data_IF_509752009945
#
_entry.id   IF_509752009945
#
_cell.length_a   1.000
_cell.length_b   1.000
_cell.length_c   1.000
_cell.angle_alpha   90.00
_cell.angle_beta   90.00
_cell.angle_gamma   90.00
#
_symmetry.space_group_name_H-M   'P 1'
#
loop_
_entity.id
_entity.type
_entity.pdbx_description
1 polymer ?
#
# COMPACT_ATOMS: atom_id res chain seq x y z
N UNK A 1 -22.33 16.40 -11.58
CA UNK A 1 -21.02 15.63 -11.17
C UNK A 1 -19.61 16.80 -11.71
N UNK A 2 -19.06 17.69 -10.52
CA UNK A 2 -18.15 18.88 -11.17
C UNK A 2 -16.65 18.44 -10.55
N UNK A 3 -15.91 17.57 -11.50
CA UNK A 3 -14.61 17.22 -10.70
C UNK A 3 -13.97 18.06 -10.22
N UNK A 4 -13.40 18.18 -9.03
CA UNK A 4 -12.52 19.14 -7.94
C UNK A 4 -13.96 19.34 -7.13
N UNK A 5 -15.20 19.79 -7.31
CA UNK A 5 -15.92 20.45 -6.53
C UNK A 5 -16.93 19.67 -5.65
N UNK A 6 -16.25 19.47 -4.21
CA UNK A 6 -17.19 18.62 -3.51
C UNK A 6 -18.36 19.17 -3.20
N UNK A 7 -19.12 17.67 -2.93
CA UNK A 7 -20.51 17.59 -2.64
C UNK A 7 -21.60 18.85 -2.42
N UNK A 8 -21.22 19.49 -1.32
CA UNK A 8 -22.18 20.63 -0.05
C UNK A 8 -22.21 21.85 -1.58
N UNK A 9 -20.81 22.09 -2.64
CA UNK A 9 -20.94 23.12 -3.01
C UNK A 9 -21.76 22.97 -4.49
N UNK A 10 -21.71 21.92 -5.12
CA UNK A 10 -22.57 21.40 -5.94
C UNK A 10 -24.56 21.22 -5.49
N UNK A 11 -24.06 20.78 -4.20
CA UNK A 11 -25.81 21.04 -4.03
C UNK A 11 -26.41 22.29 -3.60
N UNK A 12 -25.72 23.00 -3.36
CA UNK A 12 -25.71 24.63 -2.42
C UNK A 12 -26.44 25.09 -4.24
N UNK A 13 -25.52 24.43 -5.20
CA UNK A 13 -25.93 25.46 -6.42
C UNK A 13 -26.75 24.39 -7.11
N UNK A 14 -26.96 23.44 -7.29
CA UNK A 14 -28.48 22.57 -7.67
C UNK A 14 -29.70 23.43 -7.46
N UNK A 15 -29.48 23.32 -5.94
CA UNK A 15 -31.02 23.97 -5.16
C UNK A 15 -31.09 25.32 -5.31
N UNK A 16 -30.52 26.09 -5.80
CA UNK A 16 -30.13 27.51 -6.45
C UNK A 16 -31.16 28.02 -7.46
N UNK A 17 -30.32 26.68 -8.40
CA UNK A 17 -31.05 26.51 -9.61
C UNK A 17 -32.14 25.59 -10.36
N UNK A 18 -32.84 25.02 -9.38
CA UNK A 18 -34.14 23.67 -9.40
C UNK A 18 -34.29 23.55 -7.53
N UNK A 19 -35.13 24.59 -7.10
CA UNK A 19 -35.36 24.57 -5.81
C UNK A 19 -35.89 22.85 -5.29
N UNK A 20 -36.25 22.83 -6.54
CA UNK A 20 -37.95 21.46 -6.12
C UNK A 20 -37.16 19.56 -6.21
N UNK A 21 -35.36 20.18 -6.47
CA UNK A 21 -34.43 18.92 -6.44
C UNK A 21 -34.25 18.37 -4.21
N UNK A 22 -35.16 19.40 -3.66
CA UNK A 22 -34.52 19.50 -2.04
C UNK A 22 -34.83 17.84 -1.45
N UNK A 23 -36.12 17.44 -1.67
CA UNK A 23 -36.27 16.13 -1.52
C UNK A 23 -36.13 15.02 -2.37
N UNK A 24 -35.44 15.37 -3.71
CA UNK A 24 -35.31 14.67 -4.55
C UNK A 24 -34.86 13.46 -4.47
N UNK A 25 -35.02 12.21 -5.01
CA UNK A 25 -34.35 10.69 -5.37
C UNK A 25 -32.86 11.16 -6.04
N UNK A 26 -32.71 11.88 -7.03
CA UNK A 26 -31.31 12.16 -7.82
C UNK A 26 -30.85 12.72 -6.66
N UNK A 27 -31.31 13.59 -6.04
CA UNK A 27 -29.92 14.67 -4.92
C UNK A 27 -29.46 13.33 -3.58
N UNK A 28 -30.56 12.22 -3.47
CA UNK A 28 -30.06 11.48 -2.46
C UNK A 28 -28.75 10.37 -3.16
N UNK A 29 -29.58 9.95 -4.22
CA UNK A 29 -28.63 9.03 -5.05
C UNK A 29 -27.41 10.08 -4.96
N UNK A 30 -27.51 11.11 -5.71
CA UNK A 30 -26.11 11.69 -5.35
C UNK A 30 -25.01 11.89 -4.69
N UNK A 31 -25.84 12.08 -3.49
CA UNK A 31 -25.00 11.98 -1.90
C UNK A 31 -24.55 10.56 -1.54
N UNK A 32 -25.28 9.69 -1.63
CA UNK A 32 -24.79 8.63 -1.54
C UNK A 32 -23.74 7.90 -2.26
N UNK A 33 -23.69 8.16 -3.61
CA UNK A 33 -22.65 7.87 -4.00
C UNK A 33 -21.61 9.07 -3.86
N UNK A 34 -21.57 10.24 -3.29
CA UNK A 34 -20.34 10.89 -2.83
C UNK A 34 -19.61 10.77 -2.00
N UNK A 35 -20.62 9.75 -0.70
CA UNK A 35 -20.34 9.83 0.40
C UNK A 35 -19.33 8.39 0.40
N UNK A 36 -19.86 7.14 -0.38
CA UNK A 36 -19.32 6.51 -0.79
C UNK A 36 -17.54 6.40 -1.49
N UNK A 37 -17.94 7.19 -2.26
CA UNK A 37 -16.73 7.81 -2.94
C UNK A 37 -15.65 8.40 -1.83
N UNK A 38 -16.35 9.55 -1.01
CA UNK A 38 -15.14 9.93 0.04
C UNK A 38 -14.98 8.84 1.15
N UNK A 39 -15.64 7.85 1.73
CA UNK A 39 -15.65 7.20 2.17
C UNK A 39 -14.31 6.16 2.15
N UNK A 40 -14.39 5.44 0.86
CA UNK A 40 -13.00 5.12 0.23
C UNK A 40 -11.85 5.85 -0.11
N UNK A 41 -12.26 7.12 -0.82
CA UNK A 41 -10.87 7.55 -0.92
C UNK A 41 -10.06 8.00 0.59
N UNK A 42 -11.26 8.76 1.38
CA UNK A 42 -10.43 8.96 2.90
C UNK A 42 -10.38 8.09 4.00
N UNK A 43 -11.14 6.52 4.25
CA UNK A 43 -10.75 5.44 4.95
C UNK A 43 -10.27 4.27 4.51
N UNK A 44 -10.61 4.15 3.17
CA UNK A 44 -10.17 3.06 2.72
C UNK A 44 -11.60 1.91 2.34
N UNK A 45 -12.64 2.20 3.25
CA UNK A 45 -13.86 1.46 3.36
C UNK A 45 -14.68 1.53 2.09
N UNK A 46 -14.91 -0.27 1.85
CA UNK A 46 -15.79 0.01 0.17
C UNK A 46 -17.42 -0.33 0.96
N UNK A 47 -17.68 -0.51 2.19
CA UNK A 47 -18.99 -0.46 2.72
C UNK A 47 -19.24 0.22 3.93
N UNK A 48 -20.39 0.65 4.57
CA UNK A 48 -20.91 0.66 5.73
C UNK A 48 -22.11 -0.05 6.22
N UNK A 49 -22.41 0.35 7.50
CA UNK A 49 -23.92 -0.42 7.99
C UNK A 49 -24.60 0.93 7.19
N UNK A 50 -26.06 0.33 7.04
CA UNK A 50 -27.18 0.96 7.25
C UNK A 50 -27.45 2.11 7.99
N UNK A 51 -27.28 1.46 9.40
CA UNK A 51 -27.33 2.86 10.52
C UNK A 51 -26.62 3.80 10.30
N UNK A 52 -25.41 3.68 9.59
CA UNK A 52 -23.85 5.19 9.39
C UNK A 52 -24.76 5.15 8.13
N UNK A 53 -25.13 4.94 7.22
CA UNK A 53 -25.41 5.58 6.20
C UNK A 53 -26.55 6.32 6.46
N UNK A 54 -27.87 5.95 7.46
CA UNK A 54 -29.05 6.78 7.54
C UNK A 54 -28.52 7.93 8.55
N UNK A 55 -27.64 8.11 9.52
CA UNK A 55 -27.21 9.08 10.08
C UNK A 55 -26.36 9.98 9.00
N UNK A 56 -25.63 9.27 8.27
CA UNK A 56 -25.43 10.09 7.08
C UNK A 56 -26.12 11.49 6.25
N UNK A 57 -26.80 10.34 5.63
CA UNK A 57 -28.25 11.11 5.23
C UNK A 57 -29.07 12.26 6.08
N UNK A 58 -29.47 11.58 7.36
CA UNK A 58 -30.32 12.56 8.22
C UNK A 58 -29.34 14.00 8.34
N UNK A 59 -28.07 13.47 9.09
CA UNK A 59 -26.88 14.48 8.95
C UNK A 59 -26.73 15.76 7.94
N UNK A 60 -26.74 15.32 6.41
CA UNK A 60 -26.78 16.34 5.51
C UNK A 60 -27.84 16.60 4.26
N UNK A 61 -28.64 15.88 4.09
CA UNK A 61 -29.71 16.00 3.38
C UNK A 61 -31.02 15.21 4.16
N UNK A 62 -31.26 15.47 5.36
CA UNK A 62 -32.12 15.47 5.80
C UNK A 62 -33.74 15.35 4.93
N UNK A 63 -34.48 16.39 4.26
CA UNK A 63 -35.48 15.85 3.67
C UNK A 63 -35.62 14.95 2.92
N UNK A 64 -34.41 14.19 2.57
CA UNK A 64 -34.28 12.90 1.70
C UNK A 64 -34.46 11.63 2.47
N UNK A 65 -34.51 11.79 3.85
CA UNK A 65 -34.48 10.55 4.56
C UNK A 65 -35.84 9.80 4.86
N UNK A 66 -36.91 10.69 3.83
CA UNK A 66 -38.52 9.37 3.50
C UNK A 66 -38.99 8.46 2.54
N UNK A 67 -37.29 8.97 1.44
CA UNK A 67 -37.05 8.03 0.43
C UNK A 67 -35.92 7.44 0.40
N UNK A 68 -35.22 6.91 1.83
CA UNK A 68 -33.99 6.09 1.82
C UNK A 68 -34.73 4.74 1.93
N UNK A 69 -35.67 4.13 2.37
CA UNK A 69 -36.39 2.64 2.07
C UNK A 69 -36.97 2.45 1.02
N UNK A 70 -37.55 3.48 -0.01
CA UNK A 70 -37.91 3.38 -1.47
C UNK A 70 -36.67 2.82 -1.79
N UNK A 71 -35.46 3.96 -2.01
CA UNK A 71 -34.04 3.67 -2.89
C UNK A 71 -33.32 2.29 -2.36
N UNK A 72 -33.56 1.89 -1.34
CA UNK A 72 -32.45 0.71 -1.14
C UNK A 72 -33.46 -0.44 -1.61
N UNK A 73 -34.44 -0.92 -1.73
CA UNK A 73 -35.33 -1.74 -2.00
C UNK A 73 -34.83 -1.69 -3.84
N UNK A 74 -35.34 -0.16 -4.51
CA UNK A 74 -35.10 0.09 -6.06
C UNK A 74 -34.09 0.88 -6.47
N UNK A 75 -32.72 0.10 -6.31
CA UNK A 75 -31.75 0.76 -6.74
C UNK A 75 -30.81 -0.20 -7.54
N UNK A 76 -29.70 -0.08 -8.79
CA UNK A 76 -28.66 -0.30 -9.20
C UNK A 76 -27.85 -0.34 -9.23
N UNK A 77 -27.06 0.31 -8.27
CA UNK A 77 -25.67 0.79 -8.10
C UNK A 77 -25.10 0.53 -6.47
N UNK A 78 -25.95 -0.02 -5.92
CA UNK A 78 -25.90 -0.46 -4.14
C UNK A 78 -25.50 -1.55 -4.47
N UNK A 79 -24.77 -2.22 -3.52
CA UNK A 79 -24.37 -3.82 -3.27
C UNK A 79 -24.77 -3.74 -1.69
N UNK A 80 -25.88 -4.60 -1.41
CA UNK A 80 -26.51 -4.79 0.23
C UNK A 80 -26.66 -6.18 0.39
N UNK A 81 -26.04 -6.38 1.28
CA UNK A 81 -25.65 -8.47 2.39
C UNK A 81 -25.74 -7.77 3.81
N UNK A 82 -26.50 -8.41 4.05
CA UNK A 82 -26.50 -8.49 6.20
C UNK A 82 -26.27 -7.30 6.60
N UNK A 83 -27.17 -6.36 6.69
CA UNK A 83 -27.26 -4.95 6.50
C UNK A 83 -25.83 -4.24 6.66
N UNK A 84 -24.66 -4.55 5.43
CA UNK A 84 -23.81 -4.02 4.81
C UNK A 84 -24.06 -3.29 3.83
N UNK A 85 -23.99 -1.89 3.21
CA UNK A 85 -24.15 -1.29 2.07
C UNK A 85 -23.00 -0.66 1.52
N UNK A 86 -23.00 -1.25 0.38
CA UNK A 86 -21.47 -0.32 -0.71
C UNK A 86 -22.34 -0.09 -1.78
N UNK A 87 -21.32 0.80 -3.18
CA UNK A 87 -20.83 0.87 -4.17
C UNK A 87 -20.84 -0.77 -4.68
N UNK A 88 -21.93 -1.07 -5.81
CA UNK A 88 -22.08 -1.78 -6.16
C UNK A 88 -20.83 -2.60 -7.36
N UNK A 89 -20.13 -1.00 -7.47
CA UNK A 89 -18.93 -1.20 -8.29
C UNK A 89 -17.64 -1.20 -7.53
N UNK A 90 -17.41 -1.22 -5.85
CA UNK A 90 -16.53 -1.55 -5.56
C UNK A 90 -16.62 -2.82 -5.20
N UNK A 91 -17.54 -3.68 -4.42
CA UNK A 91 -17.78 -5.37 -4.46
C UNK A 91 -17.59 -5.75 -5.70
N UNK A 92 -17.73 -5.55 -6.96
CA UNK A 92 -17.91 -6.29 -8.06
C UNK A 92 -16.30 -6.11 -8.55
N UNK A 93 -14.96 -5.02 -8.05
CA UNK A 93 -13.95 -4.67 -8.65
C UNK A 93 -12.96 -5.95 -7.55
N UNK A 94 -14.03 -5.91 -5.66
CA UNK A 94 -13.04 -7.11 -4.99
C UNK A 94 -13.49 -8.91 -5.42
N UNK A 95 -14.95 -8.62 -5.88
CA UNK A 95 -14.76 -9.82 -6.62
C UNK A 95 -14.35 -10.77 -7.74
N UNK A 96 -14.13 -9.46 -8.55
CA UNK A 96 -12.98 -9.84 -9.88
C UNK A 96 -11.76 -10.24 -9.45
N UNK A 97 -11.23 -9.49 -7.84
CA UNK A 97 -10.14 -9.56 -7.76
C UNK A 97 -10.35 -10.99 -7.07
N UNK A 98 -10.82 -11.69 -6.17
CA UNK A 98 -11.02 -12.63 -5.56
C UNK A 98 -11.36 -14.02 -6.56
N UNK A 99 -11.80 -13.73 -7.70
CA UNK A 99 -12.23 -15.08 -8.59
C UNK A 99 -10.70 -14.88 -9.52
N UNK A 100 -10.02 -14.07 -10.18
CA UNK A 100 -9.11 -14.26 -10.74
C UNK A 100 -7.75 -14.50 -10.01
N UNK A 101 -8.10 -14.26 -8.34
CA UNK A 101 -6.56 -15.30 -7.73
C UNK A 101 -7.54 -16.99 -7.33
N UNK A 102 -8.46 -17.00 -7.07
CA UNK A 102 -8.93 -18.41 -6.92
C UNK A 102 -9.21 -18.96 -8.23
N UNK A 103 -9.19 -18.56 -9.29
CA UNK A 103 -8.90 -19.15 -10.77
C UNK A 103 -7.80 -19.61 -11.14
N UNK A 104 -6.33 -18.85 -10.59
CA UNK A 104 -5.23 -18.38 -11.21
C UNK A 104 -4.27 -19.64 -10.25
N UNK A 105 -4.98 -19.98 -8.84
CA UNK A 105 -4.36 -20.83 -7.74
C UNK A 105 -4.64 -22.38 -8.06
N UNK A 106 -5.67 -22.28 -9.40
CA UNK A 106 -5.79 -23.98 -9.48
C UNK A 106 -5.90 -24.43 -10.32
N UNK A 107 -4.71 -23.12 -11.37
CA UNK A 107 -4.42 -23.57 -12.96
C UNK A 107 -2.64 -24.10 -12.43
N UNK A 108 -2.46 -25.51 -13.25
CA UNK A 108 -1.06 -25.96 -13.06
C UNK A 108 -0.26 -25.45 -13.99
N UNK A 109 0.75 -24.80 -13.27
CA UNK A 109 2.01 -23.69 -14.58
C UNK A 109 2.85 -24.37 -15.33
N UNK A 110 3.03 -24.34 -16.51
CA UNK A 110 4.06 -24.84 -17.39
C UNK A 110 5.58 -24.83 -16.59
N UNK A 111 5.94 -23.98 -16.04
CA UNK A 111 6.75 -23.43 -14.96
C UNK A 111 7.15 -24.64 -13.98
N UNK A 112 8.70 -24.92 -14.22
CA UNK A 112 8.85 -26.77 -12.99
C UNK A 112 10.81 -25.88 -12.94
N UNK A 113 10.57 -26.37 -11.65
CA UNK A 113 12.18 -25.64 -10.89
C UNK A 113 12.13 -27.00 -10.23
N UNK A 114 13.59 -27.86 -10.16
CA UNK A 114 13.88 -28.90 -9.56
C UNK A 114 13.50 -28.32 -7.71
N UNK A 115 13.68 -29.14 -6.72
CA UNK A 115 14.70 -29.12 -6.08
C UNK A 115 15.79 -28.88 -5.63
N UNK A 116 16.63 -29.68 -5.99
CA UNK A 116 17.81 -28.92 -6.41
C UNK A 116 18.47 -28.04 -6.99
N UNK A 117 17.86 -27.28 -8.30
CA UNK A 117 17.88 -26.41 -8.40
C UNK A 117 17.71 -24.94 -7.69
N UNK A 118 15.99 -25.26 -7.10
CA UNK A 118 15.89 -24.24 -5.94
C UNK A 118 16.72 -24.65 -4.60
N UNK A 119 17.04 -25.23 -4.02
CA UNK A 119 18.34 -25.39 -2.96
C UNK A 119 19.50 -25.07 -3.60
N UNK A 120 19.90 -24.76 -4.75
CA UNK A 120 20.75 -24.26 -5.48
C UNK A 120 21.22 -22.89 -5.52
N UNK A 121 20.04 -22.13 -5.50
CA UNK A 121 19.39 -20.89 -5.79
C UNK A 121 19.56 -20.17 -4.74
N UNK A 122 18.79 -21.12 -3.45
CA UNK A 122 19.45 -20.47 -1.90
C UNK A 122 20.39 -20.22 -1.51
N UNK A 123 21.42 -21.32 -1.49
CA UNK A 123 22.39 -21.36 -1.23
C UNK A 123 23.59 -20.30 -2.08
N UNK A 124 23.39 -19.87 -2.97
CA UNK A 124 23.85 -18.39 -4.13
C UNK A 124 23.27 -17.52 -3.24
N UNK A 125 22.09 -16.99 -3.00
CA UNK A 125 21.21 -16.51 -2.18
C UNK A 125 22.20 -16.12 -0.95
N UNK A 126 22.51 -17.44 0.06
CA UNK A 126 22.82 -16.94 1.63
C UNK A 126 24.37 -16.93 1.76
N UNK A 127 25.27 -17.29 0.24
CA UNK A 127 26.53 -17.15 0.41
C UNK A 127 26.79 -15.00 0.13
N UNK A 128 25.70 -14.60 -1.18
CA UNK A 128 25.75 -13.39 -1.18
C UNK A 128 25.74 -12.41 -0.05
N UNK A 129 24.19 -12.64 0.30
CA UNK A 129 23.86 -12.02 2.35
C UNK A 129 25.01 -12.38 3.27
N UNK A 130 25.54 -13.30 3.06
CA UNK A 130 26.33 -13.49 4.36
C UNK A 130 25.31 -14.36 5.46
N UNK A 131 24.59 -14.66 5.46
CA UNK A 131 23.22 -15.65 6.59
C UNK A 131 22.67 -16.26 5.92
N UNK A 132 22.52 -17.40 6.40
CA UNK A 132 21.71 -18.33 6.38
C UNK A 132 20.16 -18.20 6.31
N UNK A 133 19.03 -18.88 5.57
CA UNK A 133 17.91 -18.62 5.97
C UNK A 133 17.45 -19.74 7.16
N UNK A 134 15.91 -19.32 7.78
CA UNK A 134 15.67 -20.04 8.78
C UNK A 134 14.49 -20.76 8.18
N UNK A 135 14.17 -21.85 8.75
CA UNK A 135 13.66 -22.51 8.49
C UNK A 135 12.35 -22.47 7.87
N UNK A 136 11.32 -21.45 8.40
CA UNK A 136 10.12 -20.70 8.12
C UNK A 136 10.39 -19.97 6.68
N UNK A 137 11.52 -19.05 6.50
CA UNK A 137 11.69 -18.78 5.07
C UNK A 137 12.03 -19.56 3.91
N UNK A 138 13.38 -20.36 4.56
CA UNK A 138 12.70 -21.96 3.31
C UNK A 138 11.56 -22.61 3.01
N UNK A 139 10.83 -23.13 3.46
CA UNK A 139 9.77 -23.37 3.47
C UNK A 139 8.69 -22.33 2.74
N UNK A 140 8.68 -21.11 3.01
CA UNK A 140 8.29 -20.10 1.97
C UNK A 140 8.83 -19.71 0.82
N UNK A 141 10.23 -19.92 0.45
CA UNK A 141 10.98 -19.91 -0.47
C UNK A 141 10.21 -20.85 -1.53
N UNK A 142 10.54 -22.37 -1.35
CA UNK A 142 9.94 -23.56 -1.82
C UNK A 142 8.83 -23.56 -2.27
N UNK A 143 7.85 -23.09 -1.33
CA UNK A 143 6.46 -23.05 -1.30
C UNK A 143 6.10 -21.62 -2.60
N UNK A 144 6.99 -20.72 -2.86
CA UNK A 144 6.35 -19.60 -3.90
C UNK A 144 7.27 -20.05 -5.12
N UNK A 145 8.21 -21.07 -5.04
CA UNK A 145 8.52 -21.65 -6.45
C UNK A 145 7.89 -22.86 -6.97
N UNK A 146 7.20 -23.56 -6.47
CA UNK A 146 6.24 -24.23 -6.30
C UNK A 146 4.66 -23.96 -7.02
N UNK A 147 4.01 -23.26 -6.49
CA UNK A 147 2.54 -22.37 -6.39
C UNK A 147 2.54 -21.61 -7.89
N UNK A 148 1.02 -21.81 -8.41
CA UNK A 148 0.85 -20.59 -8.95
C UNK A 148 0.37 -19.35 -8.79
N UNK A 149 0.04 -19.33 -7.53
CA UNK A 149 -0.32 -18.07 -6.91
C UNK A 149 0.30 -18.24 -5.64
N UNK A 150 1.65 -17.22 -4.93
CA UNK A 150 2.05 -16.86 -3.74
C UNK A 150 1.72 -15.72 -3.17
N UNK A 151 1.07 -15.75 -1.74
CA UNK A 151 0.69 -14.41 -0.59
C UNK A 151 1.62 -14.68 -0.01
N UNK A 152 2.99 -13.87 0.32
CA UNK A 152 3.79 -13.39 1.06
C UNK A 152 3.25 -12.30 2.40
N UNK A 153 3.14 -12.86 3.71
CA UNK A 153 2.83 -11.55 4.51
C UNK A 153 3.83 -11.90 6.06
N UNK A 154 4.39 -10.90 6.41
CA UNK A 154 5.05 -10.57 7.32
C UNK A 154 5.30 -9.34 8.23
N UNK A 155 5.79 -9.66 9.28
CA UNK A 155 6.39 -8.48 9.64
C UNK A 155 7.21 -7.46 9.10
N UNK A 156 7.39 -6.11 9.85
CA UNK A 156 9.16 -5.37 9.81
C UNK A 156 9.81 -6.87 10.21
N UNK A 157 11.16 -6.69 9.15
CA UNK A 157 12.30 -7.18 9.98
C UNK A 157 12.01 -8.95 10.04
N UNK A 158 11.14 -9.42 9.39
CA UNK A 158 11.11 -11.31 9.35
C UNK A 158 11.83 -11.93 8.08
N UNK A 159 12.63 -10.95 7.40
CA UNK A 159 12.92 -10.83 5.90
C UNK A 159 12.31 -11.64 4.76
N UNK A 160 11.27 -10.72 4.59
CA UNK A 160 10.76 -10.78 3.13
C UNK A 160 11.44 -10.25 1.98
N UNK A 161 12.45 -8.99 2.17
CA UNK A 161 13.40 -8.79 1.38
C UNK A 161 14.24 -10.03 0.70
N UNK A 162 14.69 -10.53 2.23
CA UNK A 162 15.51 -11.52 1.93
C UNK A 162 14.92 -13.13 0.68
N UNK A 163 14.15 -13.21 1.29
CA UNK A 163 13.46 -14.83 0.42
C UNK A 163 13.13 -14.20 -0.63
N UNK A 164 12.77 -12.75 -0.98
CA UNK A 164 12.56 -12.41 -2.13
C UNK A 164 14.22 -12.87 -3.56
N UNK A 165 15.45 -11.97 -2.72
CA UNK A 165 16.24 -12.61 -3.28
C UNK A 165 16.59 -14.08 -4.05
N UNK A 166 16.33 -15.02 -2.81
CA UNK A 166 16.45 -16.47 -3.48
C UNK A 166 15.36 -16.77 -4.63
N UNK A 167 13.97 -16.09 -4.40
CA UNK A 167 13.19 -16.15 -5.39
C UNK A 167 12.92 -16.01 -6.34
N UNK A 168 13.75 -14.51 -6.77
CA UNK A 168 14.41 -14.14 -7.90
C UNK A 168 15.38 -14.88 -8.47
N UNK A 169 16.64 -14.94 -7.75
CA UNK A 169 17.87 -16.17 -8.30
C UNK A 169 17.49 -17.29 -8.76
N UNK A 170 16.44 -17.77 -8.01
CA UNK A 170 15.63 -19.13 -9.15
C UNK A 170 15.19 -19.15 -10.10
N UNK A 171 14.31 -18.45 -10.51
CA UNK A 171 13.71 -17.82 -11.54
C UNK A 171 14.93 -17.43 -12.88
N UNK A 172 15.79 -16.54 -12.07
CA UNK A 172 17.23 -15.95 -13.13
C UNK A 172 18.19 -17.15 -13.32
N UNK A 173 18.04 -18.01 -12.79
CA UNK A 173 19.50 -19.20 -13.02
C UNK A 173 18.68 -20.00 -13.92
N UNK A 174 17.06 -20.40 -14.16
CA UNK A 174 16.59 -21.43 -14.64
C UNK A 174 15.89 -20.66 -15.73
N UNK A 175 16.32 -19.26 -16.66
CA UNK A 175 15.85 -18.41 -17.64
C UNK A 175 14.70 -18.34 -17.67
N UNK A 176 14.06 -18.28 -16.72
CA UNK A 176 12.57 -17.86 -16.26
C UNK A 176 12.20 -16.10 -16.54
N UNK A 177 11.19 -15.46 -17.40
CA UNK A 177 11.05 -14.05 -17.81
C UNK A 177 10.27 -13.37 -16.30
N UNK A 178 10.20 -12.42 -15.59
CA UNK A 178 10.38 -12.00 -14.61
C UNK A 178 9.93 -10.36 -14.95
N UNK A 179 8.61 -10.13 -14.31
CA UNK A 179 8.30 -8.29 -13.96
C UNK A 179 8.80 -8.15 -12.59
N UNK A 180 9.23 -7.49 -12.02
CA UNK A 180 9.04 -6.83 -10.76
C UNK A 180 8.56 -5.81 -10.37
N UNK A 181 7.45 -5.50 -9.67
CA UNK A 181 6.74 -4.80 -9.47
C UNK A 181 6.50 -4.01 -7.84
N UNK A 182 7.00 -3.02 -7.77
CA UNK A 182 5.54 -2.43 -6.63
C UNK A 182 5.05 -0.88 -6.58
N UNK A 183 4.54 -0.29 -5.77
CA UNK A 183 3.86 0.90 -5.46
C UNK A 183 4.68 2.37 -5.87
N UNK A 184 5.72 2.47 -5.19
CA UNK A 184 6.74 3.50 -5.05
C UNK A 184 7.69 3.23 -5.94
N UNK A 185 8.38 4.24 -6.63
CA UNK A 185 9.67 4.14 -7.18
C UNK A 185 10.67 3.33 -5.72
N UNK A 186 10.68 4.00 -4.28
CA UNK A 186 11.21 3.74 -3.60
C UNK A 186 11.59 2.21 -3.07
N UNK A 187 10.10 1.78 -3.39
CA UNK A 187 9.84 0.62 -3.13
C UNK A 187 10.62 -0.30 -4.35
N UNK A 188 10.28 -0.09 -5.65
CA UNK A 188 11.27 -0.76 -6.74
C UNK A 188 12.51 -0.35 -6.60
N UNK A 189 12.76 0.26 -6.28
CA UNK A 189 14.78 0.61 -6.31
C UNK A 189 14.98 -0.34 -4.89
N UNK A 190 14.11 0.10 -4.59
CA UNK A 190 15.05 -1.55 -3.01
C UNK A 190 15.04 -2.97 -3.19
N UNK A 191 14.05 -3.25 -4.13
CA UNK A 191 14.02 -4.41 -4.66
C UNK A 191 14.54 -4.57 -5.93
N UNK A 192 15.78 -3.82 -6.87
CA UNK A 192 16.33 -4.06 -7.33
C UNK A 192 17.76 -3.84 -6.57
N UNK A 193 17.81 -2.81 -5.74
CA UNK A 193 19.46 -3.37 -4.76
C UNK A 193 19.13 -4.21 -3.97
N UNK A 194 18.00 -5.19 -3.60
CA UNK A 194 18.43 -6.10 -2.85
C UNK A 194 18.15 -7.90 -3.57
N UNK A 195 17.98 -7.44 -5.03
CA UNK A 195 17.77 -8.90 -5.92
C UNK A 195 18.60 -8.33 -7.02
N UNK A 196 19.24 -7.35 -7.20
CA UNK A 196 20.15 -7.76 -8.08
C UNK A 196 19.09 -7.26 -10.29
N UNK A 197 17.87 -7.83 -9.64
CA UNK A 197 16.71 -7.68 -10.95
C UNK A 197 16.12 -5.84 -10.57
N UNK A 198 16.44 -5.71 -12.02
CA UNK A 198 14.86 -4.69 -12.06
C UNK A 198 13.80 -4.35 -11.82
N UNK A 199 13.47 -3.52 -11.00
CA UNK A 199 11.68 -3.59 -10.60
C UNK A 199 11.63 -2.02 -10.80
N UNK A 200 9.89 -1.90 -11.32
CA UNK A 200 9.14 -0.49 -11.60
C UNK A 200 8.07 -0.68 -10.57
N UNK A 201 7.62 1.08 -10.88
CA UNK A 201 6.31 0.84 -9.91
C UNK A 201 5.54 0.49 -11.40
N UNK A 202 3.98 -0.17 -10.60
CA UNK A 202 3.01 -0.56 -11.58
C UNK A 202 2.91 0.11 -12.13
N UNK A 203 2.61 1.72 -12.39
CA UNK A 203 2.18 2.42 -13.32
C UNK A 203 2.74 2.16 -14.63
N UNK A 204 4.19 2.08 -14.00
CA UNK A 204 5.44 1.81 -15.35
C UNK A 204 5.48 0.83 -15.74
N UNK A 205 5.16 -0.22 -15.11
CA UNK A 205 4.90 -1.83 -15.78
C UNK A 205 3.69 -1.83 -16.50
N UNK A 206 3.01 -1.41 -15.95
CA UNK A 206 1.31 -1.50 -16.80
C UNK A 206 2.04 -0.45 -18.17
N UNK A 207 2.65 0.47 -18.31
CA UNK A 207 2.63 1.14 -19.44
C UNK A 207 1.73 2.44 -19.43
N UNK A 208 1.29 3.39 -17.98
CA UNK A 208 0.36 4.00 -18.31
C UNK A 208 0.25 5.30 -18.95
N UNK A 209 -0.65 5.31 -19.76
CA UNK A 209 -1.15 6.46 -20.59
C UNK A 209 -1.66 8.04 -20.45
N UNK A 210 -2.12 7.79 -18.96
CA UNK A 210 -3.10 8.62 -18.78
C UNK A 210 -3.87 7.84 -17.30
N UNK A 211 -4.72 8.77 -16.93
CA UNK A 211 -5.50 8.36 -15.99
C UNK A 211 -6.59 6.94 -16.37
N UNK A 212 -5.96 5.90 -15.61
CA UNK A 212 -6.54 4.60 -15.15
C UNK A 212 -6.39 3.82 -17.44
N UNK A 213 -5.57 4.69 -17.79
CA UNK A 213 -4.98 3.89 -19.30
C UNK A 213 -4.00 3.33 -19.11
N UNK A 214 -4.11 2.00 -19.27
CA UNK A 214 -2.25 1.23 -19.08
C UNK A 214 -2.33 0.55 -20.77
N UNK A 215 -1.48 0.20 -21.10
CA UNK A 215 -0.94 -0.34 -22.74
C UNK A 215 -1.17 -2.12 -22.24
N UNK A 216 -0.80 -2.61 -21.32
CA UNK A 216 -1.02 -3.30 -20.50
C UNK A 216 -2.48 -3.97 -19.61
N UNK A 217 -3.02 -5.01 -20.13
CA UNK A 217 -4.77 -4.97 -19.65
C UNK A 217 -5.08 -6.50 -20.31
N UNK A 218 -6.08 -7.14 -19.83
CA UNK A 218 -6.84 -7.87 -19.79
C UNK A 218 -7.17 -8.39 -21.50
N UNK A 219 -6.44 -7.64 -22.55
CA UNK A 219 -6.33 -8.04 -23.82
C UNK A 219 -5.54 -7.93 -24.37
N UNK A 220 -4.33 -7.23 -23.46
CA UNK A 220 -2.60 -7.60 -23.84
C UNK A 220 -2.23 -7.23 -22.99
N UNK A 221 -1.77 -8.91 -22.30
CA UNK A 221 -0.85 -8.99 -21.36
C UNK A 221 0.75 -8.98 -21.05
N UNK A 222 0.84 -8.78 -20.43
CA UNK A 222 2.57 -8.84 -20.18
C UNK A 222 3.45 -9.74 -20.34
N UNK A 223 4.15 -10.02 -21.23
CA UNK A 223 5.36 -10.99 -21.70
C UNK A 223 5.95 -11.49 -20.69
N UNK A 224 5.71 -12.33 -19.56
CA UNK A 224 6.48 -12.53 -18.59
C UNK A 224 5.64 -13.74 -17.58
N UNK A 225 7.01 -14.84 -17.19
CA UNK A 225 6.51 -16.06 -16.60
C UNK A 225 6.02 -16.21 -15.60
N UNK A 226 6.84 -15.08 -14.60
CA UNK A 226 6.68 -14.64 -13.35
C UNK A 226 6.63 -13.19 -13.19
N UNK A 227 5.08 -12.78 -12.27
CA UNK A 227 4.88 -11.30 -11.93
C UNK A 227 5.13 -11.37 -10.61
N UNK A 228 6.05 -10.64 -10.43
CA UNK A 228 6.14 -10.06 -8.39
C UNK A 228 5.62 -8.57 -8.18
N UNK A 229 4.85 -8.80 -7.45
CA UNK A 229 4.30 -7.11 -6.69
C UNK A 229 5.11 -7.52 -5.26
N UNK A 230 5.89 -6.39 -4.85
CA UNK A 230 6.19 -5.87 -3.55
C UNK A 230 5.13 -5.21 -2.52
N UNK A 231 5.44 -4.78 -1.67
CA UNK A 231 4.32 -3.93 -0.80
C UNK A 231 2.65 -4.16 -1.34
N UNK A 232 1.89 -5.51 -1.88
CA UNK A 232 0.86 -5.31 -2.08
C UNK A 232 0.11 -4.71 -1.22
N UNK A 233 -0.10 -4.79 0.15
CA UNK A 233 -0.66 -4.00 0.76
C UNK A 233 -1.14 -2.51 1.26
N UNK A 234 -0.37 -2.00 -0.03
CA UNK A 234 -0.13 -0.81 -0.44
C UNK A 234 -1.70 -0.13 -1.38
N UNK A 235 -1.82 -1.03 -1.89
CA UNK A 235 -2.18 -0.74 -3.49
C UNK A 235 -3.83 -0.93 -3.10
N UNK A 236 -4.17 -0.39 -3.82
CA UNK A 236 -6.00 -0.21 -3.58
C UNK A 236 -6.30 -1.12 -4.53
N UNK A 237 -7.78 -1.16 -4.43
CA UNK A 237 -8.32 -2.48 -5.46
C UNK A 237 -8.38 -2.15 -7.22
N UNK A 238 -8.61 -0.70 -7.61
CA UNK A 238 -8.32 -0.58 -8.53
C UNK A 238 -7.27 -0.76 -9.48
N UNK A 239 -6.13 -0.44 -9.02
CA UNK A 239 -4.57 -0.58 -9.16
C UNK A 239 -4.26 -2.10 -9.34
N UNK A 240 -5.06 -2.82 -8.33
CA UNK A 240 -4.70 -4.13 -8.13
C UNK A 240 -5.12 -4.89 -8.91
N UNK A 241 -6.55 -4.76 -9.47
CA UNK A 241 -7.23 -5.37 -10.70
C UNK A 241 -6.46 -5.06 -11.78
N UNK A 242 -6.40 -4.27 -12.46
CA UNK A 242 -5.27 -3.59 -13.34
C UNK A 242 -3.93 -4.44 -13.30
N UNK A 243 -3.55 -4.58 -12.35
CA UNK A 243 -2.17 -5.52 -12.46
C UNK A 243 -2.55 -6.96 -12.80
N UNK A 244 -3.56 -7.68 -12.05
CA UNK A 244 -3.90 -8.69 -12.47
C UNK A 244 -4.53 -8.89 -13.78
N UNK A 245 -5.19 -8.19 -14.32
CA UNK A 245 -6.10 -8.15 -15.82
C UNK A 245 -4.66 -8.14 -16.31
N UNK A 246 -3.52 -7.30 -15.83
CA UNK A 246 -2.34 -7.50 -17.35
C UNK A 246 -1.88 -8.77 -17.01
N UNK A 247 -1.73 -9.40 -16.30
CA UNK A 247 -1.11 -10.94 -15.95
C UNK A 247 -1.86 -12.68 -16.83
N UNK A 248 -1.10 -12.75 -17.93
CA UNK A 248 -1.96 -13.87 -18.65
C UNK A 248 -2.24 -15.40 -17.72
N UNK A 249 -2.57 -16.13 -18.62
CA UNK A 249 -2.90 -17.00 -17.61
C UNK A 249 -1.78 -18.36 -17.08
N UNK A 250 -1.18 -18.53 -17.72
CA UNK A 250 0.05 -19.57 -17.15
C UNK A 250 1.28 -18.15 -16.90
N UNK A 251 1.07 -16.87 -16.48
CA UNK A 251 2.14 -16.68 -15.57
C UNK A 251 1.62 -16.69 -14.03
N UNK A 252 2.67 -17.30 -13.38
CA UNK A 252 2.68 -16.94 -12.06
C UNK A 252 2.79 -15.62 -11.37
N UNK A 253 2.27 -16.01 -10.01
CA UNK A 253 2.02 -14.59 -9.26
C UNK A 253 2.50 -14.85 -7.92
N UNK A 254 3.47 -13.41 -7.47
CA UNK A 254 3.97 -13.71 -6.18
C UNK A 254 3.97 -12.29 -5.34
N UNK A 255 2.73 -12.10 -4.22
CA UNK A 255 2.67 -10.89 -3.78
C UNK A 255 3.33 -11.02 -2.56
N UNK A 256 4.04 -9.75 -2.24
CA UNK A 256 4.64 -9.89 -0.76
C UNK A 256 3.84 -8.65 -0.24
N UNK A 257 3.89 -8.83 1.29
CA UNK A 257 3.27 -6.98 2.02
C UNK A 257 3.32 -7.59 2.94
N UNK A 258 2.92 -6.43 4.13
CA UNK A 258 1.96 -6.70 5.26
C UNK A 258 0.92 -5.92 5.50
N UNK A 259 0.10 -7.18 5.94
CA UNK A 259 -1.63 -7.18 5.68
C UNK A 259 -1.73 -6.23 7.08
N UNK A 260 -1.19 -5.67 8.17
CA UNK A 260 -1.15 -4.99 9.05
C UNK A 260 -0.47 -3.49 9.43
N UNK A 261 0.01 -3.32 8.05
CA UNK A 261 0.26 -2.00 7.94
C UNK A 261 -1.23 -0.93 7.29
N UNK A 262 -0.29 0.30 7.11
CA UNK A 262 -1.54 1.35 6.57
C UNK A 262 -2.00 0.39 5.52
N UNK A 263 -3.54 0.79 5.24
CA UNK A 263 -4.13 0.76 4.59
C UNK A 263 -3.66 1.47 3.32
N UNK A 264 -4.41 0.98 2.26
CA UNK A 264 -3.92 1.64 0.71
C UNK A 264 -4.67 2.64 0.57
N UNK A 265 -3.89 3.84 -0.11
CA UNK A 265 -4.86 5.24 -0.59
C UNK A 265 -5.85 4.82 -1.77
N UNK A 266 -7.18 5.04 -1.07
CA UNK A 266 -7.97 4.69 -1.71
C UNK A 266 -8.52 3.52 -1.41
N UNK A 267 -10.16 2.85 -2.50
CA UNK A 267 -11.17 2.09 -1.93
C UNK A 267 -9.84 0.51 -2.23
N UNK A 268 -10.65 -0.11 -0.59
CA UNK A 268 -10.45 -1.52 -1.18
C UNK A 268 -8.67 -1.87 -0.09
N UNK A 269 -9.14 -3.18 1.07
CA UNK A 269 -8.06 -3.46 1.56
C UNK A 269 -8.01 -4.79 0.84
N UNK A 270 -7.50 -5.43 -0.43
CA UNK A 270 -7.41 -6.57 -0.93
C UNK A 270 -6.24 -7.45 -0.55
N UNK A 271 -5.12 -6.67 -0.69
CA UNK A 271 -4.22 -7.97 0.45
C UNK A 271 -4.61 -8.56 1.90
N UNK A 272 -5.10 -7.49 2.43
CA UNK A 272 -5.28 -7.84 4.17
C UNK A 272 -6.55 -9.30 4.24
N UNK A 273 -7.63 -8.57 3.21
CA UNK A 273 -8.32 -9.46 2.79
C UNK A 273 -7.95 -10.87 2.15
N UNK A 274 -7.48 -11.04 1.24
CA UNK A 274 -6.91 -11.81 0.40
C UNK A 274 -6.33 -12.96 1.05
N UNK A 275 -5.71 -12.31 1.90
CA UNK A 275 -4.54 -13.12 3.59
C UNK A 275 -5.21 -13.46 4.07
N UNK A 276 -6.81 -13.15 4.51
CA UNK A 276 -7.53 -13.74 5.90
C UNK A 276 -8.65 -14.72 4.78
N UNK A 277 -8.82 -14.53 3.54
CA UNK A 277 -10.20 -15.66 2.92
C UNK A 277 -8.86 -16.80 2.67
N UNK A 278 -8.19 -16.54 2.07
CA UNK A 278 -7.23 -17.98 1.20
C UNK A 278 -6.16 -18.66 2.31
N UNK A 279 -6.16 -19.91 2.20
CA UNK A 279 -5.35 -21.05 3.58
C UNK A 279 -3.87 -20.97 2.77
N UNK A 280 -3.01 -21.43 3.39
CA UNK A 280 -1.74 -22.36 3.68
C UNK A 280 -1.28 -22.81 2.36
N UNK A 281 -2.52 -23.11 1.27
CA UNK A 281 -2.25 -23.46 -0.03
C UNK A 281 -1.70 -22.44 -0.94
N UNK A 282 -2.35 -21.32 -0.43
CA UNK A 282 -2.01 -19.97 -1.39
C UNK A 282 -0.95 -18.63 -0.20
N UNK A 283 -1.09 -18.85 0.69
CA UNK A 283 -0.70 -17.81 1.83
C UNK A 283 0.47 -18.60 2.42
N UNK A 284 1.66 -17.50 2.58
CA UNK A 284 2.69 -17.98 3.46
C UNK A 284 2.52 -16.60 4.30
N UNK A 285 3.29 -17.39 5.87
CA UNK A 285 3.26 -16.05 6.97
C UNK A 285 4.53 -16.24 7.27
N UNK A 286 5.71 -15.52 7.49
CA UNK A 286 6.83 -15.00 8.45
C UNK A 286 6.41 -14.23 10.11
N UNK A 287 6.31 -15.21 10.55
CA UNK A 287 6.15 -14.50 12.07
C UNK A 287 7.53 -14.35 12.88
N UNK A 288 8.80 -15.08 12.74
CA UNK A 288 9.51 -14.86 13.27
C UNK A 288 10.90 -13.79 12.80
N UNK A 289 10.81 -12.83 13.36
CA UNK A 289 12.00 -11.94 13.58
C UNK A 289 13.17 -12.17 12.97
N UNK A 290 13.97 -11.49 12.31
CA UNK A 290 15.30 -11.91 12.28
C UNK A 290 16.14 -11.30 13.52
N UNK A 291 16.89 -12.36 14.42
CA UNK A 291 17.83 -12.02 15.53
C UNK A 291 18.26 -10.26 15.69
N UNK A 292 18.70 -9.51 14.64
CA UNK A 292 19.44 -8.57 14.55
C UNK A 292 18.19 -7.46 14.54
N UNK A 293 16.74 -8.04 14.18
CA UNK A 293 15.52 -6.87 14.35
C UNK A 293 14.67 -6.88 15.67
N UNK A 294 15.51 -7.90 16.20
CA UNK A 294 14.65 -7.89 17.84
C UNK A 294 16.05 -6.99 18.72
N UNK A 295 16.97 -6.74 18.25
CA UNK A 295 17.67 -5.48 18.99
C UNK A 295 17.57 -3.80 18.66
N UNK A 296 16.63 -3.78 17.53
CA UNK A 296 16.56 -2.53 17.16
C UNK A 296 14.96 -1.66 17.46
N UNK A 297 15.67 -0.78 18.10
CA UNK A 297 14.09 0.20 18.75
C UNK A 297 13.40 0.26 17.86
N UNK A 298 13.93 0.41 16.60
CA UNK A 298 13.28 1.15 15.29
C UNK A 298 12.06 -0.04 15.34
N UNK A 299 12.24 -1.46 15.04
CA UNK A 299 11.49 -2.34 14.95
C UNK A 299 11.00 -3.32 16.35
N UNK A 300 11.31 -2.91 16.85
CA UNK A 300 10.33 -3.11 18.26
C UNK A 300 9.30 -2.15 18.12
N UNK A 301 9.26 -1.03 18.04
CA UNK A 301 8.44 -0.02 18.06
C UNK A 301 8.04 0.14 17.42
N UNK A 302 7.97 -0.23 16.20
CA UNK A 302 6.75 -0.37 15.19
C UNK A 302 6.18 -1.13 15.39
N UNK A 303 6.27 -2.83 16.01
CA UNK A 303 5.97 -3.89 16.02
C UNK A 303 4.44 -3.50 16.98
N UNK A 304 5.12 -2.43 18.39
CA UNK A 304 4.40 -2.33 19.36
C UNK A 304 2.92 -1.67 18.46
N UNK A 305 3.22 -0.41 17.73
CA UNK A 305 2.27 0.73 16.99
C UNK A 305 1.35 -0.06 16.00
N UNK A 306 1.80 -1.69 15.52
CA UNK A 306 1.38 -2.05 14.37
C UNK A 306 0.23 -3.27 15.45
N UNK A 307 0.30 -3.00 16.52
CA UNK A 307 -0.07 -4.08 17.74
C UNK A 307 -1.23 -2.95 18.47
N UNK A 308 -1.27 -2.09 18.04
CA UNK A 308 -2.17 -1.01 19.08
C UNK A 308 -1.55 -0.78 20.26
N UNK A 309 -0.25 -0.67 20.42
CA UNK A 309 0.38 -0.50 21.63
C UNK A 309 1.30 0.75 21.50
N UNK A 310 0.97 1.59 22.13
CA UNK A 310 1.44 2.77 22.77
C UNK A 310 3.49 2.50 22.59
N UNK A 311 4.16 2.82 22.40
CA UNK A 311 5.59 2.04 22.26
C UNK A 311 6.13 3.18 23.53
N UNK A 312 5.45 4.54 24.00
CA UNK A 312 6.05 5.12 24.77
C UNK A 312 5.23 4.85 26.29
N UNK A 313 5.70 4.02 27.04
CA UNK A 313 4.88 4.08 28.35
C UNK A 313 5.43 4.75 29.38
N UNK A 314 6.39 5.71 29.18
CA UNK A 314 6.57 6.42 30.34
C UNK A 314 6.74 7.96 30.85
N UNK A 315 6.96 8.68 31.68
CA UNK A 315 6.78 10.40 31.66
C UNK A 315 7.67 10.89 30.20
N UNK A 316 6.59 11.18 29.78
CA UNK A 316 7.45 12.27 29.06
C UNK A 316 8.53 13.23 29.38
N UNK A 317 9.50 12.35 28.88
CA UNK A 317 10.79 12.86 28.63
C UNK A 317 11.39 13.49 27.66
N UNK A 318 12.08 14.88 28.17
CA UNK A 318 12.45 15.39 26.22
C UNK A 318 13.28 14.88 25.39
N UNK A 319 13.94 13.49 25.60
CA UNK A 319 14.83 12.35 25.18
C UNK A 319 14.06 10.97 25.16
N UNK A 320 13.92 10.13 24.67
CA UNK A 320 13.78 8.99 24.90
C UNK A 320 14.58 8.21 23.72
N UNK A 321 15.14 7.16 23.97
CA UNK A 321 16.26 6.27 23.23
C UNK A 321 15.60 4.76 23.95
N UNK A 322 15.27 3.98 22.56
CA UNK A 322 14.72 2.68 22.57
C UNK A 322 15.63 2.00 21.55
N UNK A 323 15.58 0.39 22.24
CA UNK A 323 16.83 -0.32 21.72
C UNK A 323 17.76 -0.85 21.88
N UNK A 324 18.77 -2.19 22.07
CA UNK A 324 19.81 -2.06 22.46
C UNK A 324 20.98 -1.52 21.35
N UNK A 325 20.39 -1.63 20.09
CA UNK A 325 21.06 -0.74 19.63
C UNK A 325 21.14 0.53 19.28
N UNK A 326 19.96 1.14 20.54
CA UNK A 326 20.09 2.95 20.71
C UNK A 326 19.50 3.52 18.95
N UNK A 327 19.27 3.07 18.59
CA UNK A 327 18.44 3.38 16.72
C UNK A 327 17.39 4.03 16.49
N UNK A 328 16.39 4.35 18.12
CA UNK A 328 15.01 4.95 17.80
C UNK A 328 15.26 6.10 18.95
N UNK A 329 14.48 7.55 18.34
CA UNK A 329 14.78 8.28 19.73
C UNK A 329 13.47 9.34 19.60
N UNK A 330 12.85 9.57 20.29
CA UNK A 330 11.54 10.05 20.60
C UNK A 330 11.97 11.48 21.19
N UNK A 331 11.88 12.38 20.66
CA UNK A 331 11.65 14.07 20.84
C UNK A 331 10.71 14.85 20.95
N UNK A 332 10.35 15.17 21.83
CA UNK A 332 8.82 15.68 22.30
C UNK A 332 9.56 17.49 22.01
N UNK A 333 8.43 18.13 22.31
CA UNK A 333 8.25 19.54 22.10
C UNK A 333 6.96 20.09 22.08
N UNK A 334 6.84 20.95 22.93
CA UNK A 334 5.99 21.89 23.65
C UNK A 334 5.58 22.69 22.26
N UNK A 335 5.82 23.02 21.50
CA UNK A 335 5.18 23.85 20.67
C UNK A 335 5.48 23.26 18.80
N UNK A 336 4.91 23.55 17.83
CA UNK A 336 4.92 23.26 16.60
C UNK A 336 6.33 23.98 16.46
N UNK A 337 6.64 25.11 16.24
CA UNK A 337 7.83 25.97 15.84
C UNK A 337 9.11 25.51 16.61
N UNK A 338 9.16 24.75 17.92
CA UNK A 338 10.50 23.82 18.49
C UNK A 338 10.66 22.88 17.66
N UNK A 339 9.67 22.15 17.12
CA UNK A 339 9.48 20.75 16.83
C UNK A 339 10.02 20.72 15.16
N UNK A 340 9.69 22.12 14.50
CA UNK A 340 9.97 22.19 12.88
C UNK A 340 11.70 23.05 13.05
N UNK A 341 12.16 23.25 14.06
CA UNK A 341 13.18 24.05 14.06
C UNK A 341 14.32 22.69 14.38
N UNK A 342 13.71 22.33 15.14
CA UNK A 342 14.44 20.42 15.81
C UNK A 342 14.77 19.62 14.87
N UNK A 343 13.59 19.37 13.62
CA UNK A 343 13.72 18.84 12.89
C UNK A 343 14.51 18.92 11.67
N UNK A 344 14.26 20.59 11.32
CA UNK A 344 15.11 20.97 10.20
C UNK A 344 17.22 20.76 10.85
N UNK A 345 17.09 21.25 11.87
CA UNK A 345 18.52 21.08 12.50
C UNK A 345 19.01 19.85 12.62
N UNK A 346 17.74 18.86 12.89
CA UNK A 346 18.72 17.57 12.74
C UNK A 346 18.90 17.20 11.53
N UNK A 347 18.17 17.17 10.68
CA UNK A 347 18.73 17.25 9.28
C UNK A 347 19.72 17.29 8.80
N UNK A 348 19.81 18.19 8.66
CA UNK A 348 21.26 19.41 8.28
C UNK A 348 21.83 18.59 8.59
N UNK A 349 22.31 18.36 10.14
CA UNK A 349 23.46 17.51 10.90
C UNK A 349 23.67 15.74 10.48
N UNK A 350 22.44 15.27 10.54
CA UNK A 350 22.51 13.96 9.64
C UNK A 350 22.72 14.12 8.65
N UNK A 351 22.86 15.40 7.33
CA UNK A 351 23.52 15.26 5.94
C UNK A 351 24.64 15.61 5.67
N UNK A 352 25.12 16.40 6.79
CA UNK A 352 26.27 16.92 7.30
C UNK A 352 27.49 15.57 7.31
N UNK A 353 26.93 14.29 8.17
CA UNK A 353 27.65 13.11 8.78
C UNK A 353 27.51 11.70 7.86
N UNK A 354 26.29 11.70 7.05
CA UNK A 354 25.72 10.66 6.32
C UNK A 354 25.86 10.63 4.62
N UNK A 355 25.54 11.72 4.27
CA UNK A 355 25.11 12.30 2.91
C UNK A 355 23.78 12.56 2.76
N UNK A 356 23.40 13.27 1.83
CA UNK A 356 22.28 13.52 1.25
C UNK A 356 21.05 12.59 1.17
N UNK A 357 21.69 11.70 0.06
CA UNK A 357 21.11 10.38 -0.16
C UNK A 357 20.99 9.54 0.55
N UNK A 358 21.27 9.57 1.93
CA UNK A 358 21.29 8.35 2.87
C UNK A 358 20.29 9.41 4.75
N UNK A 359 19.74 10.54 4.47
CA UNK A 359 18.52 11.08 4.87
C UNK A 359 17.53 11.47 4.60
N UNK A 360 16.24 11.44 5.28
CA UNK A 360 14.98 11.31 5.04
C UNK A 360 14.06 12.14 5.83
N UNK A 361 13.60 13.19 5.85
CA UNK A 361 12.59 13.57 7.18
C UNK A 361 10.98 13.22 6.19
N UNK A 362 10.09 12.09 6.70
CA UNK A 362 8.75 11.80 6.62
C UNK A 362 7.99 12.28 7.48
N UNK A 363 6.88 13.58 6.62
CA UNK A 363 5.95 14.48 7.09
C UNK A 363 4.29 13.77 6.99
N UNK A 364 3.67 13.81 7.76
CA UNK A 364 2.37 13.76 7.69
C UNK A 364 1.43 14.18 6.49
N UNK A 365 2.05 15.80 6.32
CA UNK A 365 1.56 16.51 5.48
C UNK A 365 2.12 17.11 4.37
N UNK A 366 1.60 17.14 3.10
CA UNK A 366 2.57 18.35 1.90
C UNK A 366 2.38 19.05 2.16
N UNK A 367 1.40 20.36 2.10
CA UNK A 367 1.01 21.49 2.59
C UNK A 367 0.18 21.70 3.56
N UNK A 368 0.06 23.45 3.80
CA UNK A 368 -1.42 23.85 4.55
C UNK A 368 -1.13 23.58 6.41
N UNK A 369 0.43 23.47 6.80
CA UNK A 369 0.79 23.81 8.10
C UNK A 369 2.11 24.23 8.10
N UNK A 370 3.01 23.99 9.20
CA UNK A 370 4.19 24.46 9.18
C UNK A 370 5.04 23.63 9.15
N UNK A 371 4.69 22.38 9.54
CA UNK A 371 5.21 21.15 9.62
C UNK A 371 5.00 20.15 8.38
N UNK A 372 4.53 21.01 6.88
CA UNK A 372 4.29 20.54 6.00
C UNK A 372 5.70 19.94 5.14
N UNK A 373 5.81 19.25 4.11
CA UNK A 373 6.89 19.12 3.05
C UNK A 373 7.24 20.10 2.34
N UNK A 374 6.59 20.86 1.98
CA UNK A 374 6.61 22.27 1.48
C UNK A 374 7.23 23.57 2.08
N UNK A 375 6.60 23.97 3.51
CA UNK A 375 7.52 24.48 4.37
C UNK A 375 8.65 23.73 4.92
N UNK A 376 9.18 22.89 4.93
CA UNK A 376 10.34 21.96 5.60
C UNK A 376 11.57 21.91 4.05
N UNK A 377 11.04 21.67 3.35
CA UNK A 377 11.65 21.91 1.63
C UNK A 377 12.34 23.59 1.76
N UNK A 378 11.33 24.58 1.66
CA UNK A 378 11.69 25.73 1.25
C UNK A 378 12.99 26.40 2.60
N UNK A 379 12.61 25.61 3.74
CA UNK A 379 13.78 26.11 4.65
C UNK A 379 14.96 25.48 4.53
N UNK A 380 15.02 24.18 4.36
CA UNK A 380 16.32 23.33 3.89
C UNK A 380 16.84 24.15 3.12
N UNK A 381 16.24 24.20 1.35
CA UNK A 381 16.56 24.91 0.30
C UNK A 381 17.33 25.99 0.58
N UNK A 382 17.23 27.30 1.32
CA UNK A 382 17.32 28.53 1.88
C UNK A 382 18.54 28.35 2.47
N UNK A 383 18.56 27.21 3.37
CA UNK A 383 19.90 27.26 4.31
C UNK A 383 20.98 26.44 3.82
N UNK A 384 20.82 25.92 2.41
CA UNK A 384 21.90 24.51 1.93
C UNK A 384 22.48 25.15 0.60
N UNK A 385 21.54 26.67 0.34
CA UNK A 385 22.06 27.31 -0.90
C UNK A 385 23.55 28.01 -0.82
N UNK A 386 24.22 27.80 0.33
CA UNK A 386 25.93 28.06 -0.03
C UNK A 386 26.39 26.67 0.89
N UNK A 387 26.07 25.28 0.95
CA UNK A 387 26.98 24.60 1.49
C UNK A 387 27.02 23.08 -0.23
N UNK A 388 25.93 23.39 -0.88
CA UNK A 388 25.60 22.45 -2.14
C UNK A 388 25.29 23.34 -3.05
N UNK A 389 25.86 22.73 -4.22
CA UNK A 389 25.89 23.57 -5.49
C UNK A 389 24.82 22.39 -5.95
N UNK A 390 23.20 22.78 -5.47
CA UNK A 390 22.02 21.83 -5.63
C UNK A 390 21.91 21.85 -7.22
N UNK A 391 22.32 21.09 -8.25
CA UNK A 391 21.98 20.77 -9.62
C UNK A 391 20.42 20.22 -9.07
N UNK A 392 19.29 21.62 -9.69
CA UNK A 392 18.22 21.40 -10.04
C UNK A 392 17.19 19.90 -9.09
N UNK A 393 16.82 20.06 -7.99
CA UNK A 393 16.59 18.58 -6.90
C UNK A 393 15.02 18.32 -7.57
N UNK A 394 14.97 17.82 -8.53
CA UNK A 394 13.32 17.03 -8.92
C UNK A 394 12.85 16.88 -7.77
N UNK A 395 11.86 17.45 -7.19
CA UNK A 395 10.89 17.36 -5.90
C UNK A 395 9.99 15.86 -6.35
N UNK A 396 10.95 14.78 -5.93
CA UNK A 396 10.17 13.71 -5.65
C UNK A 396 8.49 13.72 -4.98
N UNK A 397 7.12 14.12 -5.42
CA UNK A 397 6.20 14.22 -4.71
C UNK A 397 5.42 12.72 -4.91
N UNK A 398 5.47 11.93 -3.60
CA UNK A 398 4.81 10.48 -3.18
C UNK A 398 3.33 11.17 -3.28
#
# INVERSE_FOLDING_TARGET
>A
KIDGIGFRKCDDLALKLKPELIDSTQRLVAFIQYYFKDLGESKGHTWCSEKILRAAISNNIYECCNKVDWLLENNDFLHIDNGRIGLKYYYDIEMQIYHLILNKSKIETTINISDEAIDKAIKHAEEEQGFDYVVEQLDTIHKSLHRTVSLITGKAGTGKTSIMRAIVKAYMENNYMMTASALSAMAAQRITEATEFPAMTIHRTLGCQGLNDFTYNKDNHLITDVAFLDEGSMVNASLFLHWLEAIGDNTRIIISGDHKQLPPIGFGNVFSDLIEIFDDSVVSKLVKPMRQAEKSGILVDANKIRENINPISEKLQPRIIHGELQDMYYMFRTNRQSLFNIAVKTFIKSVESDGIDNVVIAVPRRKDCLNSTNEINKVIQHKSKGMYELKEATLYTA
#
